data_IF_505786526851
#
_entry.id   IF_505786526851
#
_cell.length_a   1.000
_cell.length_b   1.000
_cell.length_c   1.000
_cell.angle_alpha   90.00
_cell.angle_beta   90.00
_cell.angle_gamma   90.00
#
_symmetry.space_group_name_H-M   'P 1'
#
loop_
_entity.id
_entity.type
_entity.pdbx_description
1 polymer ?
#
# COMPACT_ATOMS: atom_id res chain seq x y z
N UNK A 1 -64.34 -109.20 32.92
CA UNK A 1 -64.61 -108.32 32.08
C UNK A 1 -64.59 -106.80 32.54
N UNK A 2 -64.05 -106.56 33.75
CA UNK A 2 -63.71 -105.64 33.74
C UNK A 2 -62.56 -104.36 33.29
N UNK A 3 -61.15 -105.10 33.15
CA UNK A 3 -60.12 -104.43 32.72
C UNK A 3 -60.30 -103.43 30.74
N UNK A 4 -61.22 -104.12 30.03
CA UNK A 4 -61.69 -103.28 29.00
C UNK A 4 -62.19 -102.13 29.37
N UNK A 5 -63.25 -101.72 29.89
CA UNK A 5 -63.52 -100.50 30.35
C UNK A 5 -62.80 -98.76 31.28
N UNK A 6 -61.89 -100.14 31.69
CA UNK A 6 -60.97 -98.86 32.28
C UNK A 6 -60.65 -98.13 31.55
N UNK A 7 -59.69 -99.24 30.28
CA UNK A 7 -58.51 -98.59 29.31
C UNK A 7 -59.39 -97.98 28.32
N UNK A 8 -61.00 -98.06 27.68
CA UNK A 8 -61.50 -97.21 27.26
C UNK A 8 -61.56 -95.82 27.75
N UNK A 9 -62.18 -95.84 29.04
CA UNK A 9 -62.38 -94.54 29.96
C UNK A 9 -61.18 -93.60 29.68
N UNK A 10 -59.91 -94.26 30.08
CA UNK A 10 -58.74 -93.24 30.20
C UNK A 10 -58.19 -93.15 28.98
N UNK A 11 -58.64 -93.90 28.05
CA UNK A 11 -57.84 -93.07 26.13
C UNK A 11 -58.80 -91.88 25.99
N UNK A 12 -60.39 -91.77 26.44
CA UNK A 12 -61.01 -90.69 26.37
C UNK A 12 -60.62 -89.35 26.92
N UNK A 13 -60.11 -89.90 28.38
CA UNK A 13 -59.74 -88.82 28.95
C UNK A 13 -58.22 -88.42 28.56
N UNK A 14 -57.46 -88.62 27.80
CA UNK A 14 -56.31 -88.60 27.30
C UNK A 14 -56.84 -87.60 26.61
N UNK A 15 -57.37 -88.52 25.31
CA UNK A 15 -57.94 -87.72 24.22
C UNK A 15 -58.56 -86.47 24.50
N UNK A 16 -59.20 -86.14 25.41
CA UNK A 16 -59.66 -85.18 26.15
C UNK A 16 -58.66 -83.97 26.37
N UNK A 17 -57.60 -84.39 27.17
CA UNK A 17 -56.97 -83.23 27.66
C UNK A 17 -55.94 -83.38 26.08
N UNK A 18 -55.68 -83.87 25.63
CA UNK A 18 -54.56 -83.60 24.62
C UNK A 18 -55.96 -82.37 23.19
N UNK A 19 -56.89 -82.86 22.95
CA UNK A 19 -57.82 -81.80 22.39
C UNK A 19 -57.70 -80.40 23.39
N UNK A 20 -57.64 -80.52 24.67
CA UNK A 20 -57.50 -79.08 25.30
C UNK A 20 -56.49 -78.30 25.55
N UNK A 21 -55.66 -79.02 25.05
CA UNK A 21 -53.76 -78.23 25.23
C UNK A 21 -53.45 -78.12 23.45
N UNK A 22 -53.86 -78.84 22.62
CA UNK A 22 -54.04 -77.89 21.27
C UNK A 22 -54.70 -76.83 20.91
N UNK A 23 -56.03 -76.62 21.86
CA UNK A 23 -56.57 -75.49 21.89
C UNK A 23 -56.23 -74.50 22.31
N UNK A 24 -55.22 -74.54 23.61
CA UNK A 24 -54.70 -73.64 24.33
C UNK A 24 -53.30 -73.02 23.71
N UNK A 25 -52.41 -74.20 22.66
CA UNK A 25 -51.04 -73.92 22.59
C UNK A 25 -51.88 -73.23 20.90
N UNK A 26 -52.84 -73.09 20.14
CA UNK A 26 -53.57 -72.30 19.16
C UNK A 26 -53.64 -71.48 19.44
N UNK A 27 -54.24 -70.82 20.65
CA UNK A 27 -54.23 -69.34 20.82
C UNK A 27 -52.45 -68.53 21.80
N UNK A 28 -51.95 -69.28 21.89
CA UNK A 28 -50.36 -68.95 22.41
C UNK A 28 -49.65 -68.65 21.10
N UNK A 29 -50.55 -69.57 19.81
CA UNK A 29 -49.22 -69.41 18.69
C UNK A 29 -49.86 -68.07 18.22
N UNK A 30 -51.16 -68.06 18.09
CA UNK A 30 -52.20 -66.85 17.17
C UNK A 30 -51.61 -65.28 17.77
N UNK A 31 -50.74 -65.08 19.25
CA UNK A 31 -50.12 -63.87 19.04
C UNK A 31 -49.40 -63.20 17.70
N UNK A 32 -50.18 -63.39 16.53
CA UNK A 32 -49.22 -62.72 15.38
C UNK A 32 -49.47 -60.81 15.88
N UNK A 33 -48.32 -60.31 16.33
CA UNK A 33 -47.98 -58.82 16.11
C UNK A 33 -48.80 -58.92 15.04
N UNK A 34 -49.76 -57.89 14.71
CA UNK A 34 -49.86 -57.07 13.51
C UNK A 34 -49.16 -56.08 13.39
N UNK A 35 -48.26 -56.00 12.55
CA UNK A 35 -47.23 -54.69 12.37
C UNK A 35 -48.29 -53.92 11.55
N UNK A 36 -48.63 -53.10 12.69
CA UNK A 36 -49.21 -51.86 12.42
C UNK A 36 -48.57 -50.67 11.34
N UNK A 37 -48.87 -49.43 10.28
CA UNK A 37 -47.85 -48.68 9.66
C UNK A 37 -47.55 -47.97 11.22
N UNK A 38 -45.83 -48.19 11.22
CA UNK A 38 -45.15 -47.27 12.11
C UNK A 38 -45.01 -45.85 11.18
N UNK A 39 -45.54 -44.29 11.53
CA UNK A 39 -44.76 -43.26 11.21
C UNK A 39 -43.56 -42.93 11.87
N UNK A 40 -42.25 -43.11 11.67
CA UNK A 40 -40.94 -42.46 12.42
C UNK A 40 -41.64 -41.00 11.91
N UNK A 41 -41.33 -40.36 13.57
CA UNK A 41 -41.41 -39.25 13.74
C UNK A 41 -39.74 -38.97 14.33
N UNK A 42 -39.54 -37.85 13.31
CA UNK A 42 -38.16 -37.64 14.05
C UNK A 42 -37.89 -36.07 13.95
N UNK A 43 -37.12 -35.15 15.20
CA UNK A 43 -37.18 -34.16 15.35
C UNK A 43 -36.97 -33.73 14.47
N UNK A 44 -37.46 -32.36 13.72
CA UNK A 44 -37.09 -31.26 12.58
C UNK A 44 -36.32 -30.42 13.16
N UNK A 45 -35.15 -30.13 12.71
CA UNK A 45 -34.27 -29.21 12.41
C UNK A 45 -34.27 -28.13 11.42
N UNK A 46 -34.15 -27.20 11.50
CA UNK A 46 -34.40 -26.10 10.07
C UNK A 46 -32.97 -25.19 10.36
N UNK A 47 -32.37 -25.53 8.85
CA UNK A 47 -30.54 -24.86 8.81
C UNK A 47 -31.24 -23.45 8.10
N UNK A 48 -30.88 -22.65 8.92
CA UNK A 48 -31.02 -21.44 8.34
C UNK A 48 -29.98 -20.83 7.02
N UNK A 49 -30.38 -20.48 6.31
CA UNK A 49 -28.99 -19.18 5.54
C UNK A 49 -28.69 -18.22 6.67
N UNK A 50 -27.18 -17.88 6.82
CA UNK A 50 -26.30 -17.23 7.43
C UNK A 50 -26.38 -15.47 6.91
N UNK A 51 -26.52 -15.41 5.39
CA UNK A 51 -26.41 -14.45 4.62
C UNK A 51 -27.69 -15.03 3.74
N UNK A 52 -28.28 -13.47 3.32
CA UNK A 52 -28.89 -13.26 2.11
C UNK A 52 -27.72 -14.04 0.87
N UNK A 53 -28.48 -14.37 -0.41
CA UNK A 53 -28.02 -15.10 -1.84
C UNK A 53 -28.63 -15.42 -2.39
N UNK A 54 -28.02 -15.70 -3.54
CA UNK A 54 -29.09 -17.01 -4.94
C UNK A 54 -28.07 -18.39 -4.55
N UNK A 55 -29.51 -18.87 -4.58
CA UNK A 55 -29.03 -20.32 -4.45
C UNK A 55 -28.26 -20.81 -5.61
N UNK A 56 -27.11 -21.13 -5.72
CA UNK A 56 -26.14 -21.92 -7.06
C UNK A 56 -26.32 -22.76 -7.29
N UNK A 57 -26.24 -24.09 -5.99
CA UNK A 57 -25.96 -25.33 -6.22
C UNK A 57 -26.40 -25.93 -5.52
N UNK A 58 -27.21 -26.89 -4.96
CA UNK A 58 -27.80 -27.83 -3.91
C UNK A 58 -26.81 -29.38 -4.05
N UNK A 59 -26.43 -29.29 -3.12
CA UNK A 59 -25.61 -30.91 -3.35
C UNK A 59 -26.20 -31.89 -2.58
N UNK A 60 -27.54 -31.83 -2.11
CA UNK A 60 -27.81 -32.94 -1.63
C UNK A 60 -29.16 -33.12 -1.96
N UNK A 61 -29.81 -34.46 -1.72
CA UNK A 61 -31.22 -35.14 -2.61
C UNK A 61 -31.97 -35.55 -0.97
N UNK A 62 -33.10 -35.87 -1.07
CA UNK A 62 -34.27 -35.70 -0.17
C UNK A 62 -33.78 -37.55 0.18
N UNK A 63 -34.06 -37.42 1.36
CA UNK A 63 -33.70 -38.52 1.98
C UNK A 63 -32.42 -39.17 2.17
N UNK A 64 -30.91 -38.18 1.84
CA UNK A 64 -29.92 -38.30 1.90
C UNK A 64 -29.25 -38.22 3.32
N UNK A 65 -28.74 -39.56 3.75
CA UNK A 65 -27.71 -39.54 4.68
C UNK A 65 -26.72 -38.28 4.62
N UNK A 66 -26.35 -37.27 5.37
CA UNK A 66 -25.58 -36.62 5.73
C UNK A 66 -23.94 -36.29 7.33
N UNK A 67 -23.20 -36.17 6.74
CA UNK A 67 -22.59 -36.10 7.67
C UNK A 67 -22.38 -34.75 8.90
N UNK A 68 -21.76 -34.42 9.91
CA UNK A 68 -21.39 -33.16 10.52
C UNK A 68 -20.48 -32.29 9.96
N UNK A 69 -20.76 -31.19 8.93
CA UNK A 69 -20.28 -30.10 8.26
C UNK A 69 -19.75 -30.39 7.50
N UNK A 70 -20.81 -31.40 6.50
CA UNK A 70 -20.82 -31.60 5.35
C UNK A 70 -21.42 -30.64 4.39
N UNK A 71 -21.09 -29.70 3.17
CA UNK A 71 -21.65 -28.65 2.04
C UNK A 71 -23.18 -29.24 1.63
N UNK A 72 -24.27 -28.77 2.26
CA UNK A 72 -25.53 -29.04 1.40
C UNK A 72 -25.87 -28.13 0.26
N UNK A 73 -25.10 -27.16 0.19
CA UNK A 73 -25.89 -25.87 -0.57
C UNK A 73 -24.65 -24.86 -1.18
N UNK A 74 -24.19 -24.25 -1.76
CA UNK A 74 -23.79 -23.06 -2.40
C UNK A 74 -24.90 -21.55 -3.05
N UNK A 75 -23.91 -20.80 -1.97
CA UNK A 75 -24.55 -19.60 -1.84
C UNK A 75 -23.88 -18.69 -2.92
N UNK A 76 -24.59 -18.04 -4.01
CA UNK A 76 -23.68 -17.26 -4.56
C UNK A 76 -23.98 -15.47 -3.99
N UNK A 77 -23.23 -14.54 -3.93
CA UNK A 77 -23.75 -13.51 -3.10
C UNK A 77 -22.66 -12.32 -4.02
N UNK A 78 -22.82 -11.93 -5.06
CA UNK A 78 -22.36 -10.96 -6.17
C UNK A 78 -21.94 -9.18 -5.51
N UNK A 79 -22.88 -9.27 -4.56
CA UNK A 79 -22.47 -7.52 -3.74
C UNK A 79 -21.39 -8.24 -2.30
N UNK A 80 -21.13 -9.44 -1.66
CA UNK A 80 -20.03 -9.79 -1.04
C UNK A 80 -18.73 -9.48 -1.90
N UNK A 81 -18.48 -10.51 -3.09
CA UNK A 81 -17.48 -10.48 -3.86
C UNK A 81 -17.20 -9.27 -4.52
N UNK A 82 -18.11 -8.19 -4.63
CA UNK A 82 -17.78 -6.76 -4.98
C UNK A 82 -17.10 -6.04 -4.06
N UNK A 83 -17.56 -6.20 -2.74
CA UNK A 83 -17.31 -5.96 -1.44
C UNK A 83 -15.56 -6.43 -1.15
N UNK A 84 -15.68 -8.00 -1.47
CA UNK A 84 -14.09 -8.48 -1.23
C UNK A 84 -13.23 -8.02 -2.35
N UNK A 85 -13.43 -7.63 -3.07
CA UNK A 85 -12.90 -6.83 -4.27
C UNK A 85 -12.30 -5.62 -4.05
N UNK A 86 -13.19 -4.61 -3.32
CA UNK A 86 -13.17 -3.70 -2.87
C UNK A 86 -12.12 -3.34 -2.36
N UNK A 87 -12.44 -4.02 -0.78
CA UNK A 87 -11.42 -4.00 0.40
C UNK A 87 -9.96 -4.59 -0.30
N UNK A 88 -10.12 -5.78 -1.16
CA UNK A 88 -8.81 -6.28 -1.68
C UNK A 88 -8.07 -4.78 -2.46
N UNK A 89 -8.58 -4.27 -3.05
CA UNK A 89 -7.71 -2.89 -4.03
C UNK A 89 -7.34 -1.73 -3.09
N UNK A 90 -8.53 -1.76 -2.07
CA UNK A 90 -8.17 -0.47 -0.95
C UNK A 90 -6.62 -1.20 -0.23
N UNK A 91 -6.80 -2.43 0.73
CA UNK A 91 -5.90 -2.95 1.27
C UNK A 91 -4.13 -3.00 0.51
N UNK A 92 -4.11 -3.14 -1.04
CA UNK A 92 -3.13 -2.82 -1.87
C UNK A 92 -2.77 -1.50 -1.91
N UNK A 93 -3.72 -0.27 -2.35
CA UNK A 93 -3.47 0.72 -2.07
C UNK A 93 -2.54 1.36 -0.87
N UNK A 94 -3.07 0.98 0.18
CA UNK A 94 -2.80 1.63 1.27
C UNK A 94 -0.95 0.00 2.34
N UNK A 95 -0.77 -0.14 1.34
CA UNK A 95 -0.17 -1.09 1.47
C UNK A 95 1.44 -0.60 0.40
N UNK A 96 1.04 -0.11 -0.67
CA UNK A 96 2.10 0.20 -1.44
C UNK A 96 2.10 1.90 -0.84
N UNK A 97 1.10 2.89 -0.28
CA UNK A 97 1.50 3.43 0.74
C UNK A 97 2.47 3.78 1.72
N UNK A 98 2.22 2.57 2.35
CA UNK A 98 2.78 2.48 3.19
C UNK A 98 4.63 2.10 2.71
N UNK A 99 4.21 1.21 1.89
CA UNK A 99 5.81 1.18 1.19
C UNK A 99 6.39 2.16 0.43
N UNK A 100 6.12 3.45 0.23
CA UNK A 100 6.36 4.27 -0.50
C UNK A 100 6.92 5.16 0.70
N UNK A 101 6.08 5.40 2.26
CA UNK A 101 6.52 6.09 3.25
C UNK A 101 8.03 5.36 4.06
N UNK A 102 8.15 3.78 4.28
CA UNK A 102 8.75 3.04 4.72
C UNK A 102 9.73 2.87 3.84
N UNK A 103 10.07 2.86 1.89
CA UNK A 103 11.51 2.65 1.73
C UNK A 103 12.14 4.26 1.70
N UNK A 104 11.21 5.23 2.13
CA UNK A 104 11.72 6.70 1.98
C UNK A 104 11.71 7.14 0.89
N UNK A 105 11.24 6.70 -0.32
CA UNK A 105 11.06 7.02 -1.45
C UNK A 105 10.91 8.74 -1.97
N UNK A 106 10.23 8.93 -1.09
CA UNK A 106 9.86 10.52 -1.38
C UNK A 106 10.71 11.18 -0.73
N UNK A 107 11.42 10.75 0.98
CA UNK A 107 12.71 11.42 1.53
C UNK A 107 13.41 11.44 0.81
N UNK A 108 13.88 10.48 -0.34
CA UNK A 108 14.63 10.55 -1.05
C UNK A 108 15.11 11.28 -2.13
N UNK A 109 13.57 11.59 -2.99
CA UNK A 109 13.73 12.21 -3.71
C UNK A 109 13.82 14.10 -3.41
N UNK A 110 13.27 14.39 -2.58
CA UNK A 110 13.72 15.01 -1.96
C UNK A 110 14.83 15.83 -1.35
N UNK A 111 15.41 14.69 -1.14
CA UNK A 111 17.54 15.36 -0.36
C UNK A 111 17.93 15.23 -1.55
N UNK A 112 17.61 14.23 -2.74
CA UNK A 112 18.56 14.90 -4.10
C UNK A 112 17.81 15.74 -4.83
N UNK A 113 16.65 16.61 -4.87
CA UNK A 113 16.64 17.79 -4.91
C UNK A 113 17.44 18.86 -4.35
N UNK A 114 17.37 18.88 -3.27
CA UNK A 114 18.21 19.34 -1.73
C UNK A 114 19.33 19.89 -2.35
N UNK A 115 19.92 18.42 -2.77
CA UNK A 115 21.48 18.28 -2.99
C UNK A 115 21.90 18.79 -4.27
N UNK A 116 20.83 18.41 -5.13
CA UNK A 116 21.34 19.65 -6.46
C UNK A 116 21.41 21.06 -6.30
N UNK A 117 20.03 21.46 -5.69
CA UNK A 117 20.17 22.93 -5.41
C UNK A 117 21.52 23.13 -4.32
N UNK A 118 22.16 22.74 -3.27
CA UNK A 118 23.22 23.18 -3.11
C UNK A 118 24.30 23.19 -3.90
N UNK A 119 24.54 22.19 -4.41
CA UNK A 119 25.72 21.68 -5.74
C UNK A 119 25.60 23.08 -6.45
N UNK A 120 24.33 23.25 -6.51
CA UNK A 120 23.72 24.75 -7.83
C UNK A 120 24.54 26.11 -7.23
N UNK A 121 24.39 26.16 -5.88
CA UNK A 121 24.38 27.26 -5.20
C UNK A 121 25.97 27.19 -5.19
N UNK A 122 26.24 26.36 -4.10
CA UNK A 122 27.90 26.16 -4.39
C UNK A 122 28.73 26.41 -5.70
N UNK A 123 28.24 26.50 -6.82
CA UNK A 123 29.05 26.22 -7.72
C UNK A 123 28.62 28.19 -8.34
N UNK A 124 27.66 28.68 -8.15
CA UNK A 124 27.72 29.76 -8.45
C UNK A 124 27.99 31.11 -7.17
N UNK A 125 28.57 30.25 -6.22
CA UNK A 125 29.30 31.05 -4.79
C UNK A 125 30.41 31.06 -5.28
N UNK A 126 30.99 29.93 -5.89
CA UNK A 126 32.50 29.87 -6.22
C UNK A 126 32.80 31.09 -7.57
N UNK A 127 32.08 31.00 -8.65
CA UNK A 127 31.59 31.74 -9.85
C UNK A 127 31.91 33.42 -9.34
N UNK A 128 30.91 33.34 -8.35
CA UNK A 128 31.02 34.86 -8.14
C UNK A 128 32.70 35.06 -7.32
N UNK A 129 32.60 34.78 -6.55
CA UNK A 129 34.09 34.39 -5.52
C UNK A 129 35.28 34.77 -6.87
N UNK A 130 35.29 34.11 -8.13
CA UNK A 130 36.24 33.96 -8.80
C UNK A 130 36.29 35.82 -9.77
N UNK A 131 34.97 36.02 -9.59
CA UNK A 131 34.91 37.11 -10.06
C UNK A 131 35.38 38.70 -9.36
N UNK A 132 34.76 38.11 -7.91
CA UNK A 132 35.27 38.88 -7.04
C UNK A 132 36.68 38.99 -7.34
N UNK A 133 37.86 38.00 -7.11
CA UNK A 133 39.10 37.82 -7.11
C UNK A 133 39.84 38.73 -8.20
N UNK A 134 39.03 38.73 -9.47
CA UNK A 134 39.39 39.04 -11.12
C UNK A 134 39.39 40.73 -10.30
N UNK A 135 38.20 41.06 -10.10
CA UNK A 135 37.77 42.30 -9.57
C UNK A 135 38.80 43.24 -9.06
N UNK A 136 39.12 42.29 -7.42
CA UNK A 136 40.35 43.48 -6.80
C UNK A 136 41.83 43.33 -7.42
N UNK A 137 41.80 42.06 -8.08
CA UNK A 137 43.20 41.95 -8.91
C UNK A 137 43.16 43.30 -9.55
N UNK A 138 42.29 43.37 -11.09
CA UNK A 138 42.33 44.48 -11.68
C UNK A 138 42.18 45.77 -10.83
N UNK A 139 41.40 46.21 -9.90
CA UNK A 139 41.40 47.63 -9.32
C UNK A 139 42.77 47.40 -8.76
N UNK A 140 43.60 46.46 -7.99
CA UNK A 140 44.91 47.13 -7.60
C UNK A 140 46.01 47.42 -8.91
N UNK A 141 45.89 46.66 -10.40
CA UNK A 141 46.60 47.10 -11.25
C UNK A 141 46.03 48.48 -11.76
N UNK A 142 44.83 49.19 -11.64
CA UNK A 142 44.44 50.36 -11.93
C UNK A 142 44.67 51.56 -11.21
N UNK A 143 44.86 51.05 -9.86
CA UNK A 143 45.09 51.54 -8.85
C UNK A 143 46.37 52.44 -9.08
N UNK A 144 47.51 51.49 -9.09
CA UNK A 144 48.93 51.25 -10.00
C UNK A 144 49.01 52.45 -11.20
N UNK A 145 48.37 52.00 -12.29
CA UNK A 145 48.31 53.25 -12.60
C UNK A 145 47.81 54.43 -13.17
N UNK A 146 46.69 54.54 -12.32
CA UNK A 146 46.62 56.16 -12.07
C UNK A 146 47.56 56.45 -10.90
N UNK A 147 47.85 56.16 -9.84
CA UNK A 147 48.79 56.64 -8.68
C UNK A 147 50.15 57.24 -9.97
N UNK A 148 50.50 56.80 -11.16
CA UNK A 148 51.47 56.77 -11.46
C UNK A 148 51.21 57.73 -12.87
N UNK A 149 49.81 57.92 -13.32
CA UNK A 149 49.34 58.79 -14.58
C UNK A 149 49.23 60.07 -13.78
N UNK A 150 48.42 60.38 -12.39
CA UNK A 150 48.66 61.40 -11.58
C UNK A 150 49.76 61.88 -11.11
N UNK A 151 51.19 61.51 -11.00
CA UNK A 151 52.49 61.94 -10.83
C UNK A 151 53.09 62.27 -12.20
N UNK A 152 52.88 61.82 -13.03
CA UNK A 152 53.16 62.40 -14.55
C UNK A 152 52.37 63.64 -14.71
N UNK A 153 50.89 63.56 -14.60
CA UNK A 153 50.04 64.64 -14.78
C UNK A 153 50.75 66.14 -14.13
N UNK A 154 50.72 66.03 -12.90
CA UNK A 154 51.51 66.51 -12.19
C UNK A 154 52.98 67.47 -12.40
N UNK A 155 53.98 66.59 -12.93
CA UNK A 155 55.19 66.96 -13.29
C UNK A 155 54.68 67.69 -14.93
N UNK A 156 53.88 67.07 -15.84
CA UNK A 156 53.47 67.85 -17.05
C UNK A 156 52.72 69.19 -16.60
N UNK A 157 52.29 68.91 -15.98
CA UNK A 157 51.44 70.51 -14.96
C UNK A 157 52.41 71.42 -15.09
N UNK A 158 53.26 70.88 -13.82
CA UNK A 158 54.24 72.17 -13.60
C UNK A 158 55.43 72.65 -15.05
N UNK A 159 55.51 71.85 -15.94
CA UNK A 159 56.32 71.91 -16.79
C UNK A 159 55.76 73.25 -18.18
N UNK A 160 54.43 72.75 -18.03
CA UNK A 160 53.38 73.55 -18.75
C UNK A 160 53.43 74.76 -18.33
N UNK A 161 53.17 75.10 -16.71
CA UNK A 161 53.18 76.58 -16.03
C UNK A 161 54.50 76.61 -16.72
N UNK A 162 55.83 76.40 -16.66
CA UNK A 162 57.07 76.91 -17.05
C UNK A 162 57.37 77.55 -18.61
N UNK A 163 56.11 77.17 -19.48
CA UNK A 163 55.88 77.20 -20.75
C UNK A 163 57.11 76.21 -21.27
N UNK A 164 57.86 74.88 -21.03
CA UNK A 164 58.72 74.35 -21.37
C UNK A 164 58.15 72.84 -22.11
N UNK A 165 56.80 72.92 -22.26
CA UNK A 165 56.26 72.25 -23.27
C UNK A 165 54.71 72.83 -23.93
N UNK A 166 53.91 72.28 -24.80
CA UNK A 166 53.22 72.62 -25.67
C UNK A 166 51.62 72.21 -25.10
N UNK A 167 50.83 73.18 -25.53
CA UNK A 167 49.60 72.81 -24.71
C UNK A 167 48.93 71.84 -25.52
N UNK A 168 49.25 71.49 -26.91
CA UNK A 168 49.04 69.93 -27.47
C UNK A 168 49.44 68.82 -26.47
N UNK A 169 50.55 69.10 -26.13
CA UNK A 169 51.27 67.84 -25.18
C UNK A 169 50.17 67.77 -23.64
N UNK A 170 50.10 68.74 -23.44
CA UNK A 170 49.62 69.03 -22.04
C UNK A 170 48.18 68.70 -21.96
N UNK A 171 47.05 68.65 -22.93
CA UNK A 171 45.89 68.51 -23.03
C UNK A 171 46.29 66.39 -23.61
N UNK A 172 46.99 66.18 -24.13
CA UNK A 172 47.39 64.72 -24.34
C UNK A 172 47.09 64.33 -22.84
N UNK A 173 48.51 64.56 -22.12
CA UNK A 173 48.41 63.79 -20.58
C UNK A 173 47.49 64.51 -19.88
N UNK A 174 46.43 65.02 -19.93
CA UNK A 174 45.48 65.63 -19.25
C UNK A 174 44.15 64.15 -19.54
N UNK A 175 44.48 64.21 -20.77
CA UNK A 175 43.34 62.79 -21.58
C UNK A 175 43.56 61.55 -20.99
N UNK A 176 44.78 61.39 -20.92
CA UNK A 176 45.14 60.21 -20.68
C UNK A 176 45.01 60.16 -18.72
N UNK A 177 45.48 61.06 -18.28
CA UNK A 177 45.06 61.29 -16.68
C UNK A 177 43.38 60.66 -16.33
N UNK A 178 42.57 61.65 -17.34
CA UNK A 178 41.25 61.50 -16.91
C UNK A 178 40.54 59.97 -17.45
N UNK A 179 41.74 58.94 -18.34
CA UNK A 179 41.12 58.18 -18.80
C UNK A 179 41.49 57.45 -17.79
N UNK A 180 42.60 57.07 -16.87
CA UNK A 180 42.98 56.08 -15.99
C UNK A 180 42.26 56.52 -14.61
N UNK A 181 41.86 57.76 -14.14
CA UNK A 181 40.57 57.76 -13.11
C UNK A 181 39.88 57.57 -13.56
N UNK A 182 38.72 57.66 -14.75
CA UNK A 182 37.78 57.32 -15.27
C UNK A 182 37.73 55.46 -15.02
N UNK A 183 38.72 54.81 -15.17
CA UNK A 183 38.71 53.37 -15.21
C UNK A 183 38.89 53.10 -13.77
N UNK A 184 39.93 53.72 -12.95
CA UNK A 184 39.55 53.06 -11.30
C UNK A 184 38.54 53.26 -10.63
N UNK A 185 37.76 54.17 -10.94
CA UNK A 185 36.46 55.06 -10.13
C UNK A 185 35.42 53.80 -10.96
N UNK A 186 35.23 53.60 -12.17
CA UNK A 186 34.33 52.63 -12.46
C UNK A 186 34.14 51.31 -11.62
N UNK A 187 35.69 50.74 -11.31
CA UNK A 187 36.25 49.75 -10.83
C UNK A 187 35.86 49.93 -9.38
N UNK A 188 36.28 50.80 -8.51
CA UNK A 188 36.20 51.33 -7.02
C UNK A 188 34.43 51.39 -7.09
N UNK A 189 33.65 51.99 -7.57
CA UNK A 189 32.94 52.01 -7.13
C UNK A 189 31.46 50.40 -7.77
N UNK A 190 32.26 49.39 -8.26
CA UNK A 190 31.38 48.82 -8.40
C UNK A 190 31.88 47.53 -7.47
N UNK A 191 33.07 47.57 -6.77
CA UNK A 191 32.94 47.42 -5.44
C UNK A 191 32.49 47.50 -4.04
N UNK A 192 31.97 48.56 -3.84
CA UNK A 192 31.03 49.36 -2.59
C UNK A 192 30.02 49.39 -2.58
#
# INVERSE_FOLDING_TARGET
MAKNNITATAILVVSFVFILITVLLSFVLNVKSVKLPAVVQAEKINVPAQTDGYVDEIMISINQTVQANETILELENPQLELKISSLKEEKKYLEHLVNSAVNGEKLSLELNLINEELLRQENALEKISAEIRELEENLKIYSEFYKTSEKEFDSFRKLYGKNKISVSEYHKKSAEFMQAKNRYDSLSNGLA
#
